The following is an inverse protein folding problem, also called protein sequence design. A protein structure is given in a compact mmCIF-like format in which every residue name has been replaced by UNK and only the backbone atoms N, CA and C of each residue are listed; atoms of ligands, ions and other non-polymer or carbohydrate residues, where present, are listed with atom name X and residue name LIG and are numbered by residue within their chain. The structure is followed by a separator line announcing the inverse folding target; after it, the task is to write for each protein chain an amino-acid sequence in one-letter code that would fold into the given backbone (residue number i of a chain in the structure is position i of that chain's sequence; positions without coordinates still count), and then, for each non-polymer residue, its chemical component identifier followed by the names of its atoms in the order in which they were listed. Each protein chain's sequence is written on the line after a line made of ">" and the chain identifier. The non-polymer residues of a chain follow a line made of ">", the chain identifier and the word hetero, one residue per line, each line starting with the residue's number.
data_IF_124546233354
#
_entry.id   IF_124546233354
#
_cell.length_a   1.000
_cell.length_b   1.000
_cell.length_c   1.000
_cell.angle_alpha   90.00
_cell.angle_beta   90.00
_cell.angle_gamma   90.00
#
_symmetry.space_group_name_H-M   'P 1'
#
loop_
_entity.id
_entity.type
_entity.pdbx_description
1 polymer ?
#
# COMPACT_ATOMS: atom_id res chain seq x y z
N UNK A 1 1.48 11.73 -17.45
CA UNK A 1 0.36 11.58 -16.41
C UNK A 1 1.04 11.21 -15.20
N UNK A 2 0.47 11.53 -14.42
CA UNK A 2 0.73 11.17 -12.85
C UNK A 2 0.23 10.04 -12.23
N UNK A 3 0.27 8.33 -12.24
CA UNK A 3 0.08 7.51 -11.18
C UNK A 3 -0.41 8.01 -10.11
N UNK A 4 -1.32 7.23 -9.20
CA UNK A 4 -2.36 7.83 -8.16
C UNK A 4 -1.81 6.76 -7.22
N UNK A 5 -1.46 7.29 -5.69
CA UNK A 5 -0.75 6.07 -4.47
C UNK A 5 -1.63 6.34 -3.55
N UNK A 6 -2.25 5.41 -3.02
CA UNK A 6 -2.86 5.97 -1.28
C UNK A 6 -2.22 5.14 -0.47
N UNK A 7 -1.75 5.85 0.19
CA UNK A 7 -1.15 5.86 1.35
C UNK A 7 -1.40 5.15 2.93
N UNK A 8 -1.09 3.71 3.38
CA UNK A 8 -2.26 3.41 4.43
C UNK A 8 -1.21 2.96 5.62
N UNK A 9 -0.67 3.91 6.78
CA UNK A 9 -0.16 3.36 7.52
C UNK A 9 -0.94 4.37 8.60
N UNK A 10 -0.86 3.89 10.32
CA UNK A 10 -1.19 3.71 11.32
C UNK A 10 -0.17 5.42 11.89
N UNK A 11 0.61 5.02 11.52
CA UNK A 11 2.28 5.86 12.00
C UNK A 11 1.91 7.69 10.84
N UNK A 12 1.52 8.12 11.87
CA UNK A 12 1.50 9.31 10.95
C UNK A 12 2.92 10.20 10.24
N UNK A 13 3.85 9.46 11.39
CA UNK A 13 5.16 9.77 10.54
C UNK A 13 5.92 9.08 9.25
N UNK A 14 5.61 8.09 9.38
CA UNK A 14 5.22 7.03 8.23
C UNK A 14 4.44 7.48 6.83
N UNK A 15 3.10 8.09 6.80
CA UNK A 15 2.35 8.60 6.59
C UNK A 15 2.75 9.95 5.61
N UNK A 16 3.11 10.92 6.27
CA UNK A 16 4.03 12.10 6.03
C UNK A 16 5.42 11.76 4.98
N UNK A 17 6.33 11.20 6.02
CA UNK A 17 7.03 10.62 5.17
C UNK A 17 7.17 10.26 3.86
N UNK A 18 6.53 9.02 3.48
CA UNK A 18 6.13 8.79 2.56
C UNK A 18 4.96 9.65 1.27
N UNK A 19 4.32 10.41 1.86
CA UNK A 19 3.55 11.13 1.13
C UNK A 19 4.32 12.30 0.19
N UNK A 20 5.16 12.73 1.09
CA UNK A 20 6.05 14.01 1.16
C UNK A 20 7.48 13.76 0.01
N UNK A 21 7.22 12.52 -0.40
CA UNK A 21 8.78 11.62 -1.16
C UNK A 21 7.83 11.73 -2.05
N UNK A 22 6.85 10.84 -2.15
CA UNK A 22 6.04 10.51 -3.55
C UNK A 22 5.95 11.42 -4.03
N UNK A 23 5.51 12.71 -4.00
CA UNK A 23 4.94 13.84 -4.00
C UNK A 23 6.00 14.56 -4.98
N UNK A 24 7.41 14.77 -4.70
CA UNK A 24 8.41 15.03 -4.77
C UNK A 24 8.56 14.37 -6.52
N UNK A 25 7.96 12.81 -6.23
CA UNK A 25 8.88 12.39 -7.24
C UNK A 25 7.18 12.58 -8.68
N UNK A 26 6.03 12.97 -8.02
CA UNK A 26 5.03 13.63 -9.49
C UNK A 26 4.34 12.60 -9.28
N UNK A 27 3.83 11.73 -7.96
CA UNK A 27 2.98 11.03 -8.09
C UNK A 27 1.71 11.97 -7.16
N UNK A 28 0.30 11.40 -7.87
CA UNK A 28 -0.67 12.19 -6.80
C UNK A 28 -1.01 11.27 -5.44
N UNK A 29 -0.85 11.66 -4.59
CA UNK A 29 -0.36 10.90 -3.51
C UNK A 29 -1.93 11.40 -2.03
N UNK A 30 -2.87 10.33 -2.07
CA UNK A 30 -3.36 10.35 -0.93
C UNK A 30 -3.55 9.34 0.13
N UNK A 31 -3.95 9.54 1.40
CA UNK A 31 -3.21 8.93 2.74
C UNK A 31 -4.79 8.49 3.85
N UNK A 32 -4.47 7.11 4.20
CA UNK A 32 -5.52 6.77 5.39
C UNK A 32 -4.62 6.15 6.08
N UNK A 33 -5.29 6.10 7.58
CA UNK A 33 -4.60 5.88 8.89
C UNK A 33 -5.15 4.49 9.04
N UNK A 34 -6.23 3.79 8.70
CA UNK A 34 -6.90 2.82 8.61
C UNK A 34 -6.96 1.86 7.92
N UNK A 35 -7.81 0.70 8.56
CA UNK A 35 -8.40 0.39 6.92
C UNK A 35 -9.43 0.04 6.90
N UNK A 36 -10.36 0.95 7.39
CA UNK A 36 -11.52 1.35 6.62
C UNK A 36 -11.42 2.46 6.22
N UNK A 37 -11.18 3.61 6.22
CA UNK A 37 -10.53 4.57 5.63
C UNK A 37 -10.01 4.14 3.78
N UNK A 38 -8.88 3.03 4.35
CA UNK A 38 -7.95 2.84 3.00
C UNK A 38 -9.37 2.51 2.11
N UNK A 39 -10.63 1.33 2.41
CA UNK A 39 -11.23 0.67 1.75
C UNK A 39 -12.04 1.67 1.30
N UNK A 40 -12.07 3.05 1.89
CA UNK A 40 -13.37 4.01 1.55
C UNK A 40 -12.26 4.79 0.51
N UNK A 41 -11.63 5.29 0.60
CA UNK A 41 -10.46 6.16 -0.35
C UNK A 41 -10.15 5.16 -1.83
N UNK A 42 -10.08 3.75 -1.34
CA UNK A 42 -9.56 2.97 -2.49
C UNK A 42 -10.53 2.68 -3.93
N UNK A 43 -11.92 2.87 -3.38
CA UNK A 43 -13.53 2.21 -3.75
C UNK A 43 -13.63 3.95 -4.65
N UNK A 44 -13.46 4.81 -3.69
CA UNK A 44 -13.51 6.70 -4.38
C UNK A 44 -13.11 6.83 -5.57
N UNK A 45 -11.48 6.28 -4.86
CA UNK A 45 -10.37 7.10 -6.04
C UNK A 45 -9.62 6.43 -6.82
N UNK A 46 -9.47 4.81 -6.78
CA UNK A 46 -9.32 3.88 -7.49
C UNK A 46 -7.83 4.26 -7.95
N UNK A 47 -6.67 4.24 -7.04
CA UNK A 47 -5.69 4.32 -7.28
C UNK A 47 -4.82 3.50 -8.16
N UNK A 48 -3.97 3.79 -8.86
CA UNK A 48 -2.90 3.14 -9.34
C UNK A 48 -2.24 1.72 -8.46
N UNK A 49 -2.09 2.00 -7.22
CA UNK A 49 -1.21 1.51 -5.92
C UNK A 49 -1.63 1.93 -4.51
N UNK A 50 -2.20 1.08 -3.86
CA UNK A 50 -1.75 0.82 -2.44
C UNK A 50 -0.37 0.43 -1.64
N UNK A 51 -0.14 1.63 -0.96
CA UNK A 51 1.52 1.10 0.00
C UNK A 51 0.51 0.64 1.60
N UNK A 52 0.80 -0.47 2.03
CA UNK A 52 -0.53 -1.10 2.75
C UNK A 52 0.02 -1.81 4.32
N UNK A 53 0.15 -1.21 4.78
CA UNK A 53 0.86 -1.36 6.33
C UNK A 53 0.21 -2.46 6.58
N UNK A 54 1.05 -3.59 7.16
CA UNK A 54 -0.01 -4.96 7.85
C UNK A 54 -0.66 -5.10 8.89
N UNK A 55 0.34 -4.54 10.06
CA UNK A 55 -0.02 -4.41 11.54
C UNK A 55 -0.90 -2.78 11.80
N UNK A 56 -2.06 -3.07 11.49
CA UNK A 56 -3.04 -1.63 11.90
C UNK A 56 -4.09 -2.21 12.84
N UNK A 57 -4.35 -1.22 13.84
CA UNK A 57 -5.72 -1.41 14.82
C UNK A 57 -6.91 -1.44 14.11
N UNK A 58 -7.67 -2.87 14.31
CA UNK A 58 -8.93 -3.26 14.02
C UNK A 58 -8.90 -3.94 12.43
N UNK A 59 -8.95 -3.57 11.35
CA UNK A 59 -8.79 -4.27 10.45
C UNK A 59 -7.52 -4.22 9.80
N UNK A 60 -6.76 -5.30 9.66
CA UNK A 60 -5.32 -5.96 9.17
C UNK A 60 -5.27 -5.45 7.48
N UNK A 61 -3.95 -5.01 7.43
CA UNK A 61 -3.62 -4.94 5.69
C UNK A 61 -4.02 -6.06 5.26
N UNK A 62 -4.03 -7.09 5.53
CA UNK A 62 -4.03 -8.22 4.73
C UNK A 62 -5.44 -8.52 4.58
N UNK A 63 -6.09 -7.45 5.87
CA UNK A 63 -7.75 -8.22 5.46
C UNK A 63 -8.64 -7.28 4.46
N UNK A 64 -7.65 -5.91 4.28
CA UNK A 64 -7.77 -4.97 3.85
C UNK A 64 -7.13 -5.08 1.94
N UNK A 65 -6.71 -5.34 1.69
CA UNK A 65 -5.95 -6.54 0.66
C UNK A 65 -6.94 -7.13 -0.08
N UNK A 66 -6.85 -8.30 0.70
CA UNK A 66 -8.01 -9.39 0.48
C UNK A 66 -9.39 -8.68 -0.17
N UNK A 67 -10.21 -7.80 0.66
CA UNK A 67 -11.02 -6.76 0.02
C UNK A 67 -11.09 -6.21 -0.48
N UNK A 68 -9.63 -5.94 -1.35
CA UNK A 68 -9.63 -4.67 -2.30
C UNK A 68 -9.58 -5.94 -4.02
N UNK A 69 -9.21 -7.33 -3.45
CA UNK A 69 -8.90 -7.92 -4.54
C UNK A 69 -10.31 -9.08 -4.82
N UNK A 70 -10.86 -8.93 -4.11
CA UNK A 70 -12.26 -9.95 -4.11
C UNK A 70 -13.59 -8.92 -5.01
N UNK A 71 -13.23 -7.36 -4.69
CA UNK A 71 -14.45 -6.49 -4.91
C UNK A 71 -14.00 -6.08 -6.45
N UNK A 72 -14.90 -6.25 -7.56
CA UNK A 72 -14.35 -6.20 -9.11
C UNK A 72 -14.19 -4.52 -9.21
N UNK A 73 -14.69 -3.59 -8.50
CA UNK A 73 -14.19 -2.25 -8.52
C UNK A 73 -12.46 -1.89 -8.62
N UNK A 74 -12.14 -2.69 -7.52
CA UNK A 74 -10.55 -2.51 -7.02
C UNK A 74 -10.03 -3.54 -7.09
N UNK A 75 -10.48 -4.48 -7.98
CA UNK A 75 -9.16 -5.62 -8.40
C UNK A 75 -8.36 -5.30 -9.04
N UNK A 76 -7.99 -4.45 -10.04
CA UNK A 76 -7.08 -4.36 -10.62
C UNK A 76 -6.22 -2.92 -10.09
N UNK A 77 -6.53 -2.82 -8.87
CA UNK A 77 -5.47 -1.69 -8.59
C UNK A 77 -4.46 -2.48 -7.62
N UNK A 78 -2.85 -2.30 -7.83
CA UNK A 78 -1.55 -2.88 -6.97
C UNK A 78 -1.26 -2.74 -5.72
N UNK A 79 -1.25 -3.68 -5.07
CA UNK A 79 -1.15 -3.70 -3.70
C UNK A 79 0.75 -3.97 -3.21
N UNK A 80 1.25 -3.42 -2.44
CA UNK A 80 2.55 -3.75 -1.45
C UNK A 80 1.85 -3.12 -0.56
N UNK A 81 3.00 -4.53 0.11
CA UNK A 81 2.51 -4.71 1.83
C UNK A 81 3.33 -3.78 2.27
N UNK A 82 3.72 -2.92 2.87
CA UNK A 82 4.59 -2.62 3.82
C UNK A 82 4.67 -3.23 5.42
N UNK A 83 5.55 -3.98 5.65
CA UNK A 83 5.65 -5.17 6.74
C UNK A 83 6.89 -4.59 7.66
N UNK A 84 6.81 -5.21 8.98
CA UNK A 84 7.97 -5.50 9.89
C UNK A 84 8.76 -6.27 9.83
N UNK A 85 9.66 -5.88 10.25
CA UNK A 85 11.15 -6.72 10.29
C UNK A 85 10.44 -8.25 10.88
N UNK A 86 10.94 -9.43 10.31
CA UNK A 86 10.98 -10.76 10.74
C UNK A 86 9.24 -11.11 10.86
N UNK A 87 9.03 -10.78 9.63
CA UNK A 87 7.24 -11.51 10.16
C UNK A 87 7.80 -11.87 8.09
N UNK A 88 8.45 -13.70 8.29
CA UNK A 88 8.51 -14.29 7.05
C UNK A 88 7.35 -15.05 6.52
N UNK A 89 6.07 -14.78 7.16
CA UNK A 89 4.78 -15.41 6.54
C UNK A 89 4.31 -14.25 5.56
N UNK A 90 5.15 -13.60 5.69
CA UNK A 90 4.30 -12.43 4.26
C UNK A 90 4.57 -13.01 3.02
N UNK A 91 5.94 -13.35 2.98
CA UNK A 91 5.98 -14.11 1.34
C UNK A 91 5.66 -15.41 1.16
N UNK A 92 4.67 -15.93 2.05
CA UNK A 92 3.66 -17.10 1.87
C UNK A 92 2.24 -17.00 1.86
N UNK A 93 1.97 -15.73 2.52
CA UNK A 93 0.69 -15.25 2.63
C UNK A 93 -0.07 -14.33 1.15
N UNK A 94 1.52 -13.06 1.17
CA UNK A 94 0.74 -12.08 0.27
C UNK A 94 0.25 -12.50 -1.03
N UNK A 95 0.45 -14.03 -1.14
CA UNK A 95 -0.24 -14.24 -2.80
C UNK A 95 -1.81 -15.31 -2.32
N UNK A 96 -1.82 -15.29 -1.13
CA UNK A 96 -3.33 -16.02 -0.97
C UNK A 96 -4.23 -14.57 -0.81
N UNK A 97 -3.64 -13.62 -0.16
CA UNK A 97 -4.47 -12.34 0.08
C UNK A 97 -4.48 -11.40 -1.37
N UNK A 98 -3.27 -11.80 -2.40
CA UNK A 98 -3.40 -10.92 -3.57
C UNK A 98 -2.34 -9.44 -3.72
N UNK A 99 -1.79 -9.54 -2.82
CA UNK A 99 -0.69 -8.46 -2.76
C UNK A 99 0.32 -8.79 -3.72
N UNK A 100 0.56 -7.79 -4.59
CA UNK A 100 1.38 -7.58 -6.06
C UNK A 100 2.97 -7.76 -5.30
N UNK A 101 3.15 -7.06 -4.43
CA UNK A 101 4.26 -6.84 -4.17
C UNK A 101 4.88 -6.99 -2.30
N UNK A 102 5.52 -7.11 -1.57
CA UNK A 102 5.91 -6.52 -0.49
C UNK A 102 7.54 -5.90 -0.44
N UNK A 103 7.33 -4.69 0.63
CA UNK A 103 8.78 -4.34 1.01
C UNK A 103 9.05 -4.60 2.98
N UNK A 104 10.58 -5.56 3.67
CA UNK A 104 10.21 -4.87 4.63
C UNK A 104 10.61 -3.80 5.51
N UNK A 105 10.10 -3.17 6.84
CA UNK A 105 10.62 -2.12 7.12
C UNK A 105 12.01 -2.45 8.45
N UNK A 106 12.99 -1.72 8.63
CA UNK A 106 13.37 -0.45 7.64
C UNK A 106 13.48 -0.62 6.42
N UNK A 107 13.09 0.17 5.27
CA UNK A 107 13.73 -0.04 4.31
C UNK A 107 14.31 1.58 3.38
N UNK A 108 15.08 1.67 2.59
CA UNK A 108 15.52 2.96 1.87
C UNK A 108 14.55 2.99 0.78
N UNK A 109 14.28 4.42 1.03
CA UNK A 109 13.40 5.20 -0.30
C UNK A 109 13.34 4.88 -1.63
N UNK A 110 14.73 4.45 -1.70
CA UNK A 110 15.06 4.00 -3.60
C UNK A 110 14.92 3.00 -3.83
N UNK A 111 14.81 1.92 -2.56
CA UNK A 111 14.67 0.56 -3.02
C UNK A 111 12.50 0.15 -3.29
N UNK A 112 12.17 1.06 -2.42
CA UNK A 112 11.09 1.47 -2.95
C UNK A 112 10.32 2.00 -3.46
N UNK A 113 10.70 2.81 -4.21
CA UNK A 113 10.87 3.42 -5.59
C UNK A 113 10.91 3.17 -6.52
N UNK A 114 11.93 1.63 -7.00
CA UNK A 114 12.24 1.42 -7.77
C UNK A 114 11.11 0.24 -7.70
N UNK A 115 10.35 -0.71 -6.68
CA UNK A 115 9.45 -1.45 -6.64
C UNK A 115 7.89 -1.04 -7.19
N UNK A 116 7.90 0.52 -6.59
CA UNK A 116 6.70 1.39 -7.37
C UNK A 116 6.94 1.18 -8.87
N UNK A 117 7.74 1.87 -8.95
CA UNK A 117 8.26 1.66 -10.77
C UNK A 117 7.74 0.65 -11.51
N UNK A 118 8.39 -0.75 -11.18
CA UNK A 118 8.45 -2.03 -11.71
C UNK A 118 6.67 -2.26 -11.69
N UNK A 119 6.41 -2.30 -10.82
CA UNK A 119 4.54 -2.50 -10.51
C UNK A 119 3.69 -1.16 -11.30
N UNK A 120 4.09 -0.06 -11.87
CA UNK A 120 3.36 0.87 -12.40
C UNK A 120 3.54 1.40 -13.76
N UNK A 121 5.11 0.81 -14.09
CA UNK A 121 5.46 0.80 -15.59
C UNK A 121 6.04 1.75 -16.01
#
# INVERSE_FOLDING_TARGET
>A
MAHSILVVDDDPEIVTLLSTRLSKRGYKVSTANDGIRALELARKELPDLVLLDVMMPGKSGWEVARALKQDPATQGVKIMMVTAIGEKTNEITAPIYGADAHIDKPFEFEKLEKMITGLLG
#
